data_IF_350530162426
#
_entry.id   IF_350530162426
#
_cell.length_a   1.000
_cell.length_b   1.000
_cell.length_c   1.000
_cell.angle_alpha   90.00
_cell.angle_beta   90.00
_cell.angle_gamma   90.00
#
_symmetry.space_group_name_H-M   'P 1'
#
loop_
_entity.id
_entity.type
_entity.pdbx_description
1 polymer ?
#
# COMPACT_ATOMS: atom_id res chain seq x y z
N UNK A 1 -27.15 -12.17 -22.94
CA UNK A 1 -27.36 -11.46 -22.12
C UNK A 1 -26.96 -10.70 -21.99
N UNK A 2 -27.59 -9.57 -22.34
CA UNK A 2 -27.45 -8.24 -22.80
C UNK A 2 -26.89 -7.67 -20.70
N UNK A 3 -26.09 -7.40 -20.51
CA UNK A 3 -26.30 -6.74 -19.50
C UNK A 3 -26.30 -5.04 -19.22
N UNK A 4 -27.57 -4.65 -19.15
CA UNK A 4 -27.99 -3.64 -18.70
C UNK A 4 -27.36 -2.83 -17.81
N UNK A 5 -26.48 -2.42 -17.99
CA UNK A 5 -25.27 -1.45 -17.14
C UNK A 5 -26.74 -0.04 -16.85
N UNK A 6 -27.03 -0.24 -15.14
CA UNK A 6 -27.36 1.19 -15.22
C UNK A 6 -26.91 2.58 -15.77
N UNK A 7 -27.40 3.29 -16.90
CA UNK A 7 -27.02 5.23 -17.05
C UNK A 7 -26.30 5.67 -16.53
N UNK A 8 -25.91 5.72 -15.26
CA UNK A 8 -25.35 6.50 -13.94
C UNK A 8 -24.52 5.75 -13.87
N UNK A 9 -23.86 4.61 -14.24
CA UNK A 9 -22.40 3.86 -13.99
C UNK A 9 -21.73 5.17 -14.54
N UNK A 10 -21.57 5.14 -16.00
CA UNK A 10 -20.66 5.29 -17.17
C UNK A 10 -20.04 7.14 -16.60
N UNK A 11 -20.77 7.94 -16.33
CA UNK A 11 -19.91 9.08 -15.98
C UNK A 11 -18.95 9.07 -14.98
N UNK A 12 -19.44 8.32 -13.54
CA UNK A 12 -18.96 8.23 -12.45
C UNK A 12 -17.73 7.51 -12.71
N UNK A 13 -17.70 6.55 -13.73
CA UNK A 13 -16.82 5.56 -13.99
C UNK A 13 -15.73 6.89 -14.87
N UNK A 14 -16.07 7.79 -15.85
CA UNK A 14 -14.77 8.48 -16.23
C UNK A 14 -14.09 9.37 -15.06
N UNK A 15 -15.06 10.11 -14.34
CA UNK A 15 -14.51 10.59 -13.53
C UNK A 15 -13.36 10.30 -12.29
N UNK A 16 -13.70 8.98 -12.21
CA UNK A 16 -12.64 8.04 -11.43
C UNK A 16 -11.65 7.97 -12.38
N UNK A 17 -11.46 7.65 -13.67
CA UNK A 17 -10.80 7.29 -14.41
C UNK A 17 -9.58 8.29 -14.37
N UNK A 18 -10.00 9.78 -14.52
CA UNK A 18 -10.10 11.06 -14.45
C UNK A 18 -9.30 11.56 -13.62
N UNK A 19 -9.30 11.09 -12.44
CA UNK A 19 -9.23 11.43 -10.83
C UNK A 19 -7.74 10.70 -10.88
N UNK A 20 -7.82 9.46 -10.87
CA UNK A 20 -6.68 8.40 -11.16
C UNK A 20 -5.50 8.35 -11.91
N UNK A 21 -5.79 9.36 -12.87
CA UNK A 21 -4.82 10.11 -13.83
C UNK A 21 -4.35 10.95 -13.35
N UNK A 22 -4.80 11.92 -13.03
CA UNK A 22 -4.47 13.03 -12.22
C UNK A 22 -3.53 13.05 -10.64
N UNK A 23 -4.10 11.98 -10.40
CA UNK A 23 -3.58 11.46 -9.27
C UNK A 23 -1.98 10.84 -9.73
N UNK A 24 -1.76 9.94 -10.63
CA UNK A 24 -0.69 9.59 -11.05
C UNK A 24 0.33 10.33 -11.90
N UNK A 25 -0.56 11.78 -12.32
CA UNK A 25 0.10 13.05 -12.27
C UNK A 25 0.92 13.59 -11.27
N UNK A 26 0.32 14.03 -10.61
CA UNK A 26 0.70 14.43 -9.27
C UNK A 26 2.08 13.83 -8.39
N UNK A 27 1.55 12.47 -7.97
CA UNK A 27 2.84 12.12 -8.00
C UNK A 27 4.15 11.91 -8.56
N UNK A 28 3.97 11.80 -9.84
CA UNK A 28 5.37 12.15 -10.94
C UNK A 28 6.00 13.65 -10.66
N UNK A 29 4.73 14.66 -10.63
CA UNK A 29 5.40 15.38 -10.25
C UNK A 29 6.50 15.75 -8.67
N UNK A 30 5.69 15.05 -7.95
CA UNK A 30 7.16 15.04 -6.81
C UNK A 30 7.70 14.08 -6.83
N UNK A 31 7.89 13.19 -7.68
CA UNK A 31 9.06 12.79 -7.86
C UNK A 31 10.26 13.74 -8.54
N UNK A 32 9.68 14.32 -9.19
CA UNK A 32 10.63 15.14 -9.67
C UNK A 32 11.29 16.26 -8.68
N UNK A 33 12.63 17.03 -9.21
CA UNK A 33 13.19 18.51 -8.32
C UNK A 33 12.03 19.33 -8.91
N UNK A 34 11.11 19.76 -7.96
CA UNK A 34 10.54 20.69 -8.70
C UNK A 34 10.05 21.88 -7.57
N UNK A 35 9.46 23.05 -7.67
CA UNK A 35 9.38 24.30 -7.18
C UNK A 35 8.42 23.91 -5.79
N UNK A 36 8.88 24.33 -4.85
CA UNK A 36 7.70 24.16 -3.68
C UNK A 36 6.17 24.96 -3.91
N UNK A 37 6.29 25.56 -4.72
CA UNK A 37 4.44 25.58 -4.73
C UNK A 37 3.61 24.75 -5.87
N UNK A 38 4.90 24.05 -6.76
CA UNK A 38 4.16 23.00 -7.51
C UNK A 38 4.11 21.69 -6.60
N UNK A 39 5.09 21.31 -5.99
CA UNK A 39 4.77 20.00 -4.36
C UNK A 39 3.56 20.42 -4.29
N UNK A 40 3.13 21.41 -3.46
CA UNK A 40 1.93 21.85 -3.00
C UNK A 40 1.00 21.39 -3.44
N UNK A 41 0.72 21.93 -5.34
CA UNK A 41 -0.54 21.87 -5.67
C UNK A 41 -0.50 20.57 -5.98
N UNK A 42 0.95 19.44 -6.26
CA UNK A 42 0.70 18.26 -6.51
C UNK A 42 -0.57 17.48 -5.22
N UNK A 43 0.63 17.46 -3.77
CA UNK A 43 0.06 17.65 -2.84
C UNK A 43 -1.88 17.30 -2.90
N UNK A 44 -1.99 18.68 -3.19
CA UNK A 44 -3.89 19.18 -3.31
C UNK A 44 -4.37 18.70 -4.32
N UNK A 45 -4.01 18.12 -5.27
CA UNK A 45 -4.53 17.09 -6.13
C UNK A 45 -4.48 15.54 -5.97
N UNK A 46 -3.52 15.26 -5.21
CA UNK A 46 -3.73 13.74 -4.75
C UNK A 46 -5.07 13.44 -3.63
N UNK A 47 -4.98 14.72 -2.73
CA UNK A 47 -5.92 14.48 -1.52
C UNK A 47 -7.56 14.76 -2.50
N UNK A 48 -7.56 15.89 -3.43
CA UNK A 48 -8.84 15.55 -4.21
C UNK A 48 -8.90 14.36 -4.76
N UNK A 49 -8.37 13.98 -5.39
CA UNK A 49 -8.33 12.38 -6.09
C UNK A 49 -8.64 11.26 -4.99
N UNK A 50 -7.95 11.27 -3.96
CA UNK A 50 -8.40 10.23 -2.74
C UNK A 50 -9.84 10.76 -2.36
N UNK A 51 -10.35 12.18 -2.33
CA UNK A 51 -11.59 12.45 -1.88
C UNK A 51 -13.04 11.80 -2.90
N UNK A 52 -12.35 11.89 -4.67
CA UNK A 52 -12.97 11.09 -5.71
C UNK A 52 -13.17 9.66 -5.50
N UNK A 53 -12.29 8.92 -5.17
CA UNK A 53 -12.00 7.83 -5.24
C UNK A 53 -12.76 6.85 -4.01
N UNK A 54 -12.44 7.71 -2.66
CA UNK A 54 -13.59 7.44 -1.89
C UNK A 54 -14.91 7.58 -1.72
N UNK A 55 -14.98 8.28 -2.35
CA UNK A 55 -17.27 8.82 -2.59
C UNK A 55 -17.21 7.99 -3.83
N UNK A 56 -16.44 7.64 -4.77
CA UNK A 56 -17.32 6.52 -5.69
C UNK A 56 -17.36 4.96 -4.95
N UNK A 57 -16.38 4.68 -3.99
CA UNK A 57 -16.41 3.00 -3.30
C UNK A 57 -17.56 3.58 -1.96
N UNK A 58 -17.48 4.41 -2.01
CA UNK A 58 -18.83 4.67 -0.59
C UNK A 58 -20.53 4.33 -1.62
N UNK A 59 -20.00 5.16 -2.86
CA UNK A 59 -21.34 4.94 -3.82
C UNK A 59 -21.33 3.12 -4.36
N UNK A 60 -20.48 2.59 -4.34
CA UNK A 60 -20.39 0.92 -4.90
C UNK A 60 -20.99 0.45 -3.57
N UNK A 61 -19.99 0.59 -2.11
CA UNK A 61 -21.03 -0.07 -0.89
C UNK A 61 -22.30 -0.06 -0.43
N UNK A 62 -22.42 1.37 -1.16
CA UNK A 62 -24.23 1.85 -0.75
C UNK A 62 -25.14 0.92 -1.53
N UNK A 63 -24.70 1.08 -3.16
CA UNK A 63 -25.43 -0.07 -4.01
C UNK A 63 -25.31 -1.52 -3.95
N UNK A 64 -23.54 -1.90 -3.34
CA UNK A 64 -24.13 -3.67 -2.99
C UNK A 64 -24.56 -4.10 -2.10
N UNK A 65 -25.00 -2.77 -0.83
CA UNK A 65 -25.93 -3.40 0.28
C UNK A 65 -27.36 -3.36 0.04
N UNK A 66 -28.26 -2.16 -1.16
CA UNK A 66 -29.11 -1.93 -1.31
C UNK A 66 -29.63 -3.33 -2.85
N UNK A 67 -28.89 -4.03 -3.36
CA UNK A 67 -28.82 -5.41 -3.93
C UNK A 67 -28.98 -6.75 -3.06
N UNK A 68 -28.83 -6.95 -1.87
CA UNK A 68 -29.10 -7.88 -0.69
C UNK A 68 -30.53 -7.91 -0.55
N UNK A 69 -31.34 -8.49 -1.43
CA UNK A 69 -32.78 -8.58 -1.41
C UNK A 69 -32.48 -10.47 -0.37
N UNK A 70 -33.03 -10.13 0.49
CA UNK A 70 -32.96 -11.00 2.11
C UNK A 70 -33.70 -12.33 1.89
N UNK A 71 -32.98 -13.02 0.82
CA UNK A 71 -33.55 -14.26 0.61
C UNK A 71 -32.54 -15.54 1.84
N UNK A 72 -33.61 -15.88 2.85
CA UNK A 72 -33.07 -16.62 3.49
C UNK A 72 -32.60 -17.94 2.56
N UNK A 73 -31.06 -18.50 2.93
CA UNK A 73 -30.74 -19.21 2.11
C UNK A 73 -31.42 -21.00 2.11
N UNK A 74 -32.04 -21.03 1.76
CA UNK A 74 -32.20 -22.77 1.80
C UNK A 74 -31.06 -23.67 1.66
N UNK A 75 -30.79 -24.00 2.68
CA UNK A 75 -29.82 -25.52 3.05
C UNK A 75 -30.14 -26.48 1.79
N UNK A 76 -29.54 -26.53 0.48
CA UNK A 76 -29.30 -27.53 0.08
C UNK A 76 -27.59 -28.29 0.30
N UNK A 77 -27.81 -29.37 0.85
CA UNK A 77 -27.29 -30.16 1.75
C UNK A 77 -26.69 -31.48 0.52
N UNK A 78 -25.46 -30.63 -1.03
CA UNK A 78 -24.90 -31.65 -2.01
C UNK A 78 -23.45 -31.51 -1.30
N UNK A 79 -23.18 -33.43 -0.99
CA UNK A 79 -22.30 -33.74 -1.19
C UNK A 79 -21.46 -34.18 -2.53
N UNK A 80 -20.98 -32.79 -2.94
CA UNK A 80 -20.37 -32.83 -4.14
C UNK A 80 -18.54 -33.64 -3.79
N UNK A 81 -18.36 -34.44 -4.51
CA UNK A 81 -17.51 -35.76 -4.39
C UNK A 81 -16.36 -34.96 -4.90
N UNK A 82 -15.48 -34.33 -3.80
CA UNK A 82 -14.11 -33.82 -4.38
C UNK A 82 -13.38 -34.65 -5.48
N UNK A 83 -13.51 -34.55 -6.86
CA UNK A 83 -12.88 -35.44 -7.77
C UNK A 83 -11.09 -34.77 -7.44
N UNK A 84 -9.93 -35.73 -7.73
CA UNK A 84 -8.79 -35.05 -7.67
C UNK A 84 -8.27 -34.66 -8.52
N UNK A 85 -8.54 -33.55 -8.73
CA UNK A 85 -7.96 -32.85 -10.04
C UNK A 85 -7.78 -31.32 -9.23
N UNK A 86 -8.34 -31.46 -8.16
CA UNK A 86 -7.59 -29.78 -7.69
C UNK A 86 -6.27 -29.94 -6.94
N UNK A 87 -6.31 -31.20 -6.54
CA UNK A 87 -4.78 -31.40 -5.82
C UNK A 87 -3.75 -31.23 -6.95
N UNK A 88 -3.41 -31.35 -8.50
CA UNK A 88 -2.99 -31.79 -9.21
C UNK A 88 -2.23 -30.30 -9.73
N UNK A 89 -3.09 -29.32 -9.67
CA UNK A 89 -2.95 -28.24 -10.39
C UNK A 89 -2.30 -27.07 -9.34
N UNK A 90 -2.28 -27.14 -7.42
CA UNK A 90 -1.30 -27.00 -6.78
C UNK A 90 -0.30 -27.00 -7.01
N UNK A 91 0.00 -28.85 -7.20
CA UNK A 91 1.29 -28.93 -7.34
C UNK A 91 2.27 -28.71 -8.64
N UNK A 92 1.59 -28.61 -9.60
CA UNK A 92 2.22 -28.24 -10.89
C UNK A 92 3.17 -26.16 -10.79
N UNK A 93 2.42 -25.50 -9.59
CA UNK A 93 2.51 -23.97 -9.53
C UNK A 93 3.69 -24.22 -8.56
N UNK A 94 3.61 -25.19 -7.54
CA UNK A 94 4.74 -24.98 -6.45
C UNK A 94 5.70 -25.75 -7.29
N UNK A 95 6.02 -26.56 -8.30
CA UNK A 95 6.67 -27.01 -8.26
C UNK A 95 7.64 -25.68 -9.78
N UNK A 96 6.53 -25.49 -10.34
CA UNK A 96 7.21 -24.03 -11.54
C UNK A 96 7.72 -22.65 -10.66
N UNK A 97 7.47 -22.75 -9.42
CA UNK A 97 7.86 -21.58 -8.59
C UNK A 97 9.47 -22.15 -7.87
N UNK A 98 9.89 -23.49 -7.92
CA UNK A 98 10.92 -24.23 -7.41
C UNK A 98 12.09 -23.86 -8.47
N UNK A 99 11.47 -23.61 -9.69
CA UNK A 99 12.36 -24.07 -10.92
C UNK A 99 12.25 -22.18 -11.63
N UNK A 100 12.09 -21.08 -10.74
CA UNK A 100 12.21 -19.56 -10.61
C UNK A 100 13.11 -19.13 -9.75
N UNK A 101 14.38 -20.30 -9.52
CA UNK A 101 15.86 -19.58 -8.88
C UNK A 101 16.39 -19.09 -10.23
N UNK A 102 16.56 -17.86 -9.38
CA UNK A 102 17.21 -16.40 -10.55
C UNK A 102 18.36 -16.61 -10.80
N UNK A 103 18.68 -17.62 -11.56
CA UNK A 103 19.89 -18.69 -12.65
C UNK A 103 20.21 -17.49 -13.42
N UNK A 104 20.99 -16.31 -13.44
CA UNK A 104 21.24 -15.22 -14.36
C UNK A 104 21.19 -13.83 -13.92
N UNK A 105 21.15 -13.19 -13.02
CA UNK A 105 22.15 -11.67 -12.68
C UNK A 105 23.19 -11.60 -13.06
N UNK A 106 23.55 -12.13 -14.18
CA UNK A 106 24.86 -11.66 -14.90
C UNK A 106 25.03 -10.95 -15.73
N UNK A 107 24.17 -10.28 -15.72
CA UNK A 107 24.28 -8.74 -16.73
C UNK A 107 25.20 -7.72 -15.80
N UNK A 108 26.16 -8.18 -15.95
CA UNK A 108 27.37 -7.64 -15.96
C UNK A 108 27.62 -6.26 -16.81
N UNK A 109 26.82 -5.31 -17.00
CA UNK A 109 26.70 -3.58 -17.04
C UNK A 109 25.98 -2.80 -16.43
N UNK A 110 25.47 -2.82 -15.61
CA UNK A 110 24.49 -1.48 -15.20
C UNK A 110 25.36 -1.99 -13.13
N UNK A 111 25.79 -0.79 -12.70
CA UNK A 111 26.35 -0.56 -12.03
C UNK A 111 25.03 -0.85 -10.45
N UNK A 112 25.74 -1.70 -10.14
CA UNK A 112 25.06 -2.16 -8.72
C UNK A 112 24.92 -0.86 -8.04
N UNK A 113 23.47 -0.29 -7.21
CA UNK A 113 23.49 0.77 -6.46
C UNK A 113 24.13 0.39 -4.78
N UNK A 114 24.58 1.68 -4.67
CA UNK A 114 25.65 1.21 -3.62
C UNK A 114 24.47 0.68 -2.29
N UNK A 115 24.90 -0.37 -2.04
CA UNK A 115 24.05 -1.38 -1.03
C UNK A 115 23.96 -0.26 0.50
N UNK A 116 23.32 0.21 0.94
CA UNK A 116 23.45 1.09 2.25
C UNK A 116 23.48 -0.09 3.28
N UNK A 117 24.55 -0.49 4.12
CA UNK A 117 24.30 -1.55 5.20
C UNK A 117 23.48 -1.25 5.70
N UNK A 118 22.32 -2.26 5.71
CA UNK A 118 21.01 -2.39 6.59
C UNK A 118 21.65 -2.84 7.95
N UNK A 119 21.72 -2.02 8.98
CA UNK A 119 22.67 -1.92 10.17
C UNK A 119 21.91 -2.73 11.07
N UNK A 120 23.27 -3.61 11.00
CA UNK A 120 23.75 -4.87 11.63
C UNK A 120 21.69 -5.83 12.58
N UNK A 121 21.25 -6.12 11.78
CA UNK A 121 20.68 -6.84 13.02
C UNK A 121 21.26 -8.09 13.63
N UNK A 122 21.03 -7.44 15.26
CA UNK A 122 21.95 -7.77 15.76
C UNK A 122 20.90 -9.51 16.45
N UNK A 123 21.99 -10.58 15.93
CA UNK A 123 21.43 -12.04 15.94
C UNK A 123 22.79 -12.24 17.11
N UNK A 124 22.52 -12.43 18.40
CA UNK A 124 23.08 -13.28 19.49
C UNK A 124 24.25 -12.97 19.93
N UNK A 125 24.72 -12.61 20.57
CA UNK A 125 26.46 -12.73 21.51
C UNK A 125 26.10 -12.51 22.76
N UNK A 126 25.48 -12.67 23.71
CA UNK A 126 25.56 -11.74 25.12
C UNK A 126 26.99 -12.16 25.81
N UNK A 127 27.41 -10.94 26.09
CA UNK A 127 28.93 -10.70 26.96
C UNK A 127 28.83 -9.27 28.12
N UNK A 128 29.09 -9.37 28.96
CA UNK A 128 28.55 -8.49 29.82
C UNK A 128 28.97 -7.21 29.94
N UNK A 129 28.47 -5.76 29.87
CA UNK A 129 28.62 -4.54 30.69
C UNK A 129 27.99 -4.14 31.60
N UNK A 130 28.08 -4.93 32.87
CA UNK A 130 27.43 -4.49 33.91
C UNK A 130 26.68 -3.20 34.31
N UNK A 131 25.49 -3.30 35.01
CA UNK A 131 24.53 -2.79 35.70
C UNK A 131 24.63 -1.12 35.24
N UNK A 132 23.36 -0.73 34.42
CA UNK A 132 22.61 0.55 34.37
C UNK A 132 21.22 0.61 33.84
N UNK A 133 20.23 0.80 34.39
CA UNK A 133 18.84 0.75 34.42
C UNK A 133 18.60 1.51 33.16
N UNK A 134 17.28 0.96 33.10
CA UNK A 134 16.71 1.17 31.59
C UNK A 134 16.43 3.14 31.60
N UNK A 135 16.92 3.45 30.10
CA UNK A 135 16.96 4.97 30.45
C UNK A 135 15.18 5.50 30.26
N UNK A 136 15.49 5.94 31.80
CA UNK A 136 14.36 7.41 31.57
C UNK A 136 13.67 8.62 30.64
N UNK A 137 13.15 8.06 29.90
CA UNK A 137 12.77 8.77 28.99
C UNK A 137 12.07 10.14 29.83
N UNK A 138 13.27 10.71 29.96
CA UNK A 138 12.71 12.28 30.50
C UNK A 138 12.26 13.23 29.63
N UNK A 139 11.10 13.20 29.17
CA UNK A 139 9.76 13.74 28.84
C UNK A 139 10.10 15.06 28.80
N UNK A 140 9.94 15.95 29.85
CA UNK A 140 10.34 16.88 30.15
C UNK A 140 11.86 18.03 30.08
N UNK A 141 12.87 16.98 29.52
CA UNK A 141 13.65 17.79 29.18
C UNK A 141 13.62 17.58 27.61
N UNK A 142 12.98 16.60 27.01
CA UNK A 142 13.33 16.57 25.77
C UNK A 142 12.48 17.54 24.83
N UNK A 143 11.47 18.16 25.88
CA UNK A 143 10.45 19.10 25.14
C UNK A 143 10.81 20.34 25.51
N UNK A 144 12.06 20.25 26.87
CA UNK A 144 12.55 21.71 26.94
C UNK A 144 13.27 22.39 25.89
N UNK A 145 14.39 21.24 25.63
CA UNK A 145 15.13 20.99 24.25
C UNK A 145 14.73 21.65 23.04
N UNK A 146 13.39 20.82 22.74
CA UNK A 146 12.66 21.01 21.45
C UNK A 146 11.96 22.25 21.35
N UNK A 147 11.94 23.20 22.13
CA UNK A 147 11.11 24.66 22.25
C UNK A 147 12.20 25.95 22.07
N UNK A 148 13.22 25.10 22.67
CA UNK A 148 14.65 26.05 22.76
C UNK A 148 14.94 25.73 20.96
N UNK A 149 15.03 25.00 20.41
CA UNK A 149 15.65 24.68 19.13
C UNK A 149 14.42 25.56 18.44
N UNK A 150 13.41 25.95 18.52
CA UNK A 150 12.25 26.72 17.82
C UNK A 150 12.60 28.06 18.02
N UNK A 151 13.02 28.53 19.10
CA UNK A 151 13.04 29.84 19.94
C UNK A 151 15.11 30.69 18.96
N UNK A 152 15.96 29.38 18.66
CA UNK A 152 16.56 29.65 17.89
C UNK A 152 16.80 29.99 16.65
N UNK A 153 15.39 29.59 15.63
CA UNK A 153 15.52 29.79 14.39
C UNK A 153 14.20 31.23 14.12
N UNK A 154 13.49 31.49 14.97
CA UNK A 154 12.41 33.01 15.37
C UNK A 154 13.01 33.64 16.29
N UNK A 155 14.12 34.02 16.55
CA UNK A 155 14.66 35.07 17.04
C UNK A 155 14.62 36.10 15.87
#
# INVERSE_FOLDING_TARGET
MELDLPPQQVPALTDLAAAVHRAAAAATALSTPSPSSHAAAAVAALRDAHAAIGSFLSRLDAAAASSFDDQPMAEGGEELEVNGEEEHMVGEVEEGLRDCVLQGSKRRKRPVPPSWPLGRRTSGGCEAAEAAAPPVLDVEGRRRAAMDLLLQFHA
#
